data_IF_174957304556
#
_entry.id   IF_174957304556
#
_cell.length_a   1.000
_cell.length_b   1.000
_cell.length_c   1.000
_cell.angle_alpha   90.00
_cell.angle_beta   90.00
_cell.angle_gamma   90.00
#
_symmetry.space_group_name_H-M   'P 1'
#
loop_
_entity.id
_entity.type
_entity.pdbx_description
1 polymer ?
#
# COMPACT_ATOMS: atom_id res chain seq x y z
N UNK A 1 -22.98 4.62 11.33
CA UNK A 1 -21.85 4.91 11.41
C UNK A 1 -20.78 4.66 12.20
N UNK A 2 -20.94 4.31 13.83
CA UNK A 2 -20.09 3.64 14.67
C UNK A 2 -19.77 2.58 14.34
N UNK A 3 -20.34 1.49 13.71
CA UNK A 3 -19.68 0.57 13.20
C UNK A 3 -18.41 0.78 12.12
N UNK A 4 -18.43 0.99 11.41
CA UNK A 4 -18.02 1.91 9.98
C UNK A 4 -16.67 2.28 10.75
N UNK A 5 -16.73 3.27 11.59
CA UNK A 5 -15.49 3.75 12.17
C UNK A 5 -14.58 2.61 12.74
N UNK A 6 -15.25 1.58 13.75
CA UNK A 6 -14.64 0.44 14.68
C UNK A 6 -14.15 -0.42 13.67
N UNK A 7 -14.67 -0.57 12.57
CA UNK A 7 -14.45 -1.81 12.23
C UNK A 7 -13.07 -1.27 11.04
N UNK A 8 -13.41 -0.22 10.30
CA UNK A 8 -12.19 0.30 9.83
C UNK A 8 -10.90 0.78 10.51
N UNK A 9 -10.72 1.36 11.39
CA UNK A 9 -9.78 1.55 12.27
C UNK A 9 -8.90 0.47 12.99
N UNK A 10 -9.73 -0.72 13.27
CA UNK A 10 -9.27 -2.01 13.52
C UNK A 10 -8.89 -2.50 12.17
N UNK A 11 -9.14 -2.42 11.83
CA UNK A 11 -8.40 -3.15 10.01
C UNK A 11 -7.15 -2.02 9.57
N UNK A 12 -7.35 -0.91 9.45
CA UNK A 12 -6.37 0.24 9.45
C UNK A 12 -5.03 -0.12 10.59
N UNK A 13 -5.58 -0.07 11.71
CA UNK A 13 -4.37 -0.39 13.35
C UNK A 13 -3.33 -1.45 12.17
N UNK A 14 -2.50 -1.57 12.13
CA UNK A 14 -1.34 -2.25 12.02
C UNK A 14 -1.34 -3.37 10.53
N UNK A 15 -1.86 -2.37 9.61
CA UNK A 15 -1.76 -3.04 7.89
C UNK A 15 -0.15 -3.00 6.92
N UNK A 16 0.27 -2.44 7.57
CA UNK A 16 1.73 -2.61 7.18
C UNK A 16 2.35 -4.05 7.55
N UNK A 17 2.14 -4.42 8.86
CA UNK A 17 2.23 -5.55 9.48
C UNK A 17 1.66 -6.75 9.23
N UNK A 18 0.79 -6.79 7.78
CA UNK A 18 0.14 -7.35 7.47
C UNK A 18 0.63 -8.38 5.98
N UNK A 19 1.74 -7.23 5.76
CA UNK A 19 2.80 -7.54 4.42
C UNK A 19 2.98 -9.38 4.56
N UNK A 20 3.15 -9.77 3.82
CA UNK A 20 3.36 -10.98 3.31
C UNK A 20 2.66 -12.32 4.55
N UNK A 21 1.61 -11.49 4.75
CA UNK A 21 0.64 -12.43 5.46
C UNK A 21 0.07 -13.73 4.33
N UNK A 22 -0.43 -14.53 5.01
CA UNK A 22 -0.87 -15.99 3.78
C UNK A 22 -2.50 -15.39 3.21
N UNK A 23 -2.70 -15.64 2.24
CA UNK A 23 -3.32 -15.37 1.40
C UNK A 23 -5.07 -15.86 1.67
N UNK A 24 -4.49 -16.95 2.66
CA UNK A 24 -6.28 -16.80 3.74
C UNK A 24 -6.51 -15.68 4.56
N UNK A 25 -5.61 -15.65 4.81
CA UNK A 25 -5.68 -14.33 6.01
C UNK A 25 -5.66 -12.76 5.46
N UNK A 26 -5.50 -12.75 4.54
CA UNK A 26 -5.85 -11.49 3.60
C UNK A 26 -7.23 -11.64 3.17
N UNK A 27 -8.00 -12.77 2.75
CA UNK A 27 -8.95 -13.64 2.23
C UNK A 27 -10.11 -13.14 3.17
N UNK A 28 -9.92 -13.36 5.04
CA UNK A 28 -10.82 -13.70 6.12
C UNK A 28 -10.98 -11.84 6.38
N UNK A 29 -10.03 -11.23 6.49
CA UNK A 29 -10.28 -9.31 6.01
C UNK A 29 -10.50 -9.23 5.31
N UNK A 30 -10.81 -9.72 3.95
CA UNK A 30 -11.61 -9.10 2.93
C UNK A 30 -13.07 -9.37 2.75
N UNK A 31 -13.11 -10.36 3.23
CA UNK A 31 -14.56 -10.79 3.81
C UNK A 31 -15.35 -9.75 5.13
N UNK A 32 -14.56 -9.64 5.71
CA UNK A 32 -15.22 -8.46 6.81
C UNK A 32 -14.99 -7.35 6.18
N UNK A 33 -14.65 -6.91 5.31
CA UNK A 33 -14.62 -5.40 4.45
C UNK A 33 -16.03 -5.69 3.56
N UNK A 34 -16.22 -6.72 2.89
CA UNK A 34 -17.42 -6.89 2.29
C UNK A 34 -18.48 -6.67 3.03
N UNK A 35 -18.57 -7.85 4.19
CA UNK A 35 -19.71 -7.48 5.04
C UNK A 35 -19.86 -6.25 5.48
N UNK A 36 -19.41 -5.36 5.96
CA UNK A 36 -18.99 -4.16 5.97
C UNK A 36 -19.40 -3.05 5.17
N UNK A 37 -19.35 -3.53 4.08
CA UNK A 37 -19.47 -2.24 2.55
C UNK A 37 -20.98 -2.90 2.44
N UNK A 38 -21.71 -4.19 3.00
CA UNK A 38 -23.31 -4.11 2.92
C UNK A 38 -23.70 -3.70 3.95
N UNK A 39 -23.47 -3.82 4.91
CA UNK A 39 -24.40 -2.77 5.93
C UNK A 39 -24.11 -1.62 5.48
N UNK A 40 -23.12 -1.03 5.35
CA UNK A 40 -23.07 0.89 5.44
C UNK A 40 -24.37 1.03 4.27
N UNK A 41 -24.00 0.36 3.25
CA UNK A 41 -25.26 0.64 1.83
C UNK A 41 -26.37 0.00 1.76
N UNK A 42 -26.65 -0.41 3.31
CA UNK A 42 -27.70 -1.37 2.93
C UNK A 42 -28.04 -2.15 1.76
N UNK A 43 -27.06 -2.76 0.87
CA UNK A 43 -27.53 -3.92 -0.14
C UNK A 43 -27.57 -5.24 0.41
N UNK A 44 -28.43 -5.91 -0.54
CA UNK A 44 -28.89 -7.18 -0.41
C UNK A 44 -27.60 -8.35 -1.13
N UNK A 45 -27.55 -9.56 -0.18
CA UNK A 45 -26.82 -10.33 -0.27
C UNK A 45 -26.33 -10.49 -2.16
N UNK A 46 -27.17 -10.18 -2.52
CA UNK A 46 -27.30 -10.44 -4.14
C UNK A 46 -26.21 -9.61 -4.60
N UNK A 47 -25.94 -8.38 -4.23
CA UNK A 47 -24.92 -7.42 -4.92
C UNK A 47 -23.56 -7.65 -4.73
N UNK A 48 -22.80 -7.97 -5.74
CA UNK A 48 -21.39 -7.81 -6.06
C UNK A 48 -20.74 -6.68 -4.84
N UNK A 49 -19.58 -7.72 -3.88
CA UNK A 49 -18.83 -6.81 -2.80
C UNK A 49 -17.82 -5.98 -3.93
N UNK A 50 -17.63 -6.03 -4.93
CA UNK A 50 -16.47 -5.20 -5.41
C UNK A 50 -17.07 -3.71 -5.70
N UNK A 51 -18.65 -4.29 -6.20
CA UNK A 51 -19.30 -3.03 -7.06
C UNK A 51 -19.77 -2.08 -5.71
N UNK A 52 -19.72 -2.78 -4.77
CA UNK A 52 -20.24 -1.82 -2.99
C UNK A 52 -18.90 -1.02 -2.77
N UNK A 53 -17.67 -1.83 -2.84
CA UNK A 53 -16.07 -1.11 -2.33
C UNK A 53 -16.02 0.12 -3.58
N UNK A 54 -16.17 -0.11 -4.83
CA UNK A 54 -15.80 0.47 -5.35
C UNK A 54 -17.01 2.14 -5.41
N UNK A 55 -18.00 2.15 -5.14
CA UNK A 55 -18.90 3.26 -4.59
C UNK A 55 -19.04 3.85 -3.41
N UNK A 56 -18.26 2.96 -2.53
CA UNK A 56 -17.68 3.64 -1.32
C UNK A 56 -16.26 4.41 -1.53
N UNK A 57 -15.65 4.03 -2.77
CA UNK A 57 -14.28 4.76 -3.04
C UNK A 57 -13.06 3.84 -2.04
N UNK A 58 -13.67 2.84 -1.25
CA UNK A 58 -12.77 1.71 -0.58
C UNK A 58 -11.63 1.11 -1.07
N UNK A 59 -10.91 1.03 -0.58
CA UNK A 59 -9.47 0.07 -1.72
C UNK A 59 -9.56 -1.31 -0.66
N UNK A 60 -9.64 -2.32 -2.17
CA UNK A 60 -9.23 -3.32 -1.50
C UNK A 60 -8.44 -3.87 -0.43
N UNK A 61 -8.40 -5.26 0.61
CA UNK A 61 -7.56 -4.95 1.85
C UNK A 61 -6.33 -5.11 1.31
N UNK A 62 -5.54 -5.95 0.11
CA UNK A 62 -4.41 -5.76 -0.24
C UNK A 62 -3.72 -4.53 -0.83
N UNK A 63 -4.49 -3.59 -1.55
CA UNK A 63 -3.59 -2.62 -1.97
C UNK A 63 -4.23 -1.09 -0.93
N UNK A 64 -4.75 -1.75 0.28
CA UNK A 64 -4.45 -0.65 1.22
C UNK A 64 -2.93 -0.85 2.26
N UNK A 65 -2.96 -2.16 2.12
CA UNK A 65 -1.43 -2.52 2.52
C UNK A 65 -0.50 -2.28 1.94
N UNK A 66 -0.34 -2.09 0.64
CA UNK A 66 0.49 -1.83 -0.67
C UNK A 66 0.38 -0.34 -0.58
N UNK A 67 -0.67 0.71 -0.39
CA UNK A 67 -0.50 2.29 0.24
C UNK A 67 -0.44 2.15 0.85
N UNK A 68 -0.59 1.55 2.19
CA UNK A 68 0.41 2.16 3.68
C UNK A 68 1.94 2.29 3.66
N UNK A 69 2.09 1.19 3.27
CA UNK A 69 3.56 0.98 2.94
C UNK A 69 4.48 1.78 1.99
N UNK A 70 3.77 2.38 0.60
CA UNK A 70 4.34 3.47 -0.10
C UNK A 70 4.24 4.30 0.70
N UNK A 71 3.18 4.92 1.13
CA UNK A 71 2.71 5.96 1.93
C UNK A 71 3.65 6.29 3.23
N UNK A 72 4.28 5.34 3.99
CA UNK A 72 4.89 5.49 4.84
C UNK A 72 6.76 5.54 4.58
N UNK A 73 6.42 4.87 3.41
CA UNK A 73 8.16 4.80 2.70
C UNK A 73 8.33 6.14 1.87
N UNK A 74 7.05 6.98 1.25
CA UNK A 74 7.42 8.43 0.64
C UNK A 74 7.88 9.69 2.19
N UNK A 75 7.00 9.15 3.58
CA UNK A 75 7.40 10.29 4.17
C UNK A 75 8.45 9.91 5.00
N UNK A 76 9.32 8.62 5.11
CA UNK A 76 10.57 8.48 5.55
C UNK A 76 11.63 8.99 4.55
N UNK A 77 11.57 8.73 3.48
CA UNK A 77 12.50 9.32 2.57
C UNK A 77 12.46 11.10 2.29
N UNK A 78 11.30 11.73 2.20
CA UNK A 78 10.96 13.12 2.39
C UNK A 78 11.07 13.31 3.97
N UNK A 79 10.73 13.28 5.26
CA UNK A 79 10.48 13.80 6.45
C UNK A 79 11.92 13.12 6.66
N UNK A 80 12.27 12.05 6.52
CA UNK A 80 13.53 11.57 7.54
C UNK A 80 13.07 10.71 8.98
N UNK A 81 11.60 10.67 8.46
CA UNK A 81 11.21 10.02 9.69
C UNK A 81 10.05 8.96 9.59
N UNK A 82 10.10 7.63 10.51
CA UNK A 82 11.08 7.75 11.48
C UNK A 82 12.41 7.53 11.36
N UNK A 83 13.62 8.43 12.14
CA UNK A 83 14.75 8.07 11.42
C UNK A 83 15.71 6.41 11.60
N UNK A 84 14.73 5.33 12.40
CA UNK A 84 15.45 3.74 12.01
C UNK A 84 14.38 3.51 11.19
N UNK A 85 13.64 3.60 10.72
CA UNK A 85 13.27 3.30 8.91
C UNK A 85 14.09 4.24 8.00
N UNK A 86 14.23 5.03 8.30
CA UNK A 86 15.20 5.60 7.07
C UNK A 86 16.92 5.33 7.07
N UNK A 87 16.93 4.59 8.09
CA UNK A 87 18.72 4.21 7.79
C UNK A 87 18.36 2.36 7.58
N UNK A 88 17.10 1.75 7.34
CA UNK A 88 16.99 0.91 6.69
C UNK A 88 17.01 0.79 5.06
N UNK A 89 16.33 2.26 4.53
CA UNK A 89 16.23 2.84 3.36
C UNK A 89 17.81 2.96 2.28
N UNK A 90 17.91 2.38 1.41
CA UNK A 90 19.03 2.82 0.63
C UNK A 90 18.67 3.36 -0.62
N UNK A 91 19.17 4.85 -0.95
CA UNK A 91 18.81 4.58 -3.06
C UNK A 91 19.57 3.93 -4.04
N UNK A 92 19.53 3.45 -4.24
CA UNK A 92 20.39 2.69 -5.51
C UNK A 92 20.89 3.81 -6.47
N UNK A 93 22.34 3.54 -6.45
CA UNK A 93 23.17 4.28 -6.66
C UNK A 93 24.04 3.36 -8.35
N UNK A 94 23.26 4.01 -9.27
CA UNK A 94 24.07 2.94 -10.66
C UNK A 94 25.53 3.78 -10.62
N UNK A 95 26.52 2.80 -10.86
CA UNK A 95 27.85 2.26 -10.71
C UNK A 95 28.24 3.18 -12.32
N UNK A 96 26.85 3.08 -13.30
CA UNK A 96 27.00 3.37 -14.64
C UNK A 96 26.19 4.30 -15.05
N UNK A 97 26.62 5.55 -15.75
CA UNK A 97 25.62 6.74 -15.89
C UNK A 97 25.11 6.42 -17.54
N UNK A 98 24.21 4.94 -17.37
CA UNK A 98 22.85 4.46 -18.32
C UNK A 98 21.89 5.82 -17.69
N UNK A 99 21.03 6.60 -18.92
CA UNK A 99 20.20 7.32 -18.75
C UNK A 99 18.94 7.34 -17.97
N UNK A 100 19.25 6.46 -16.94
CA UNK A 100 18.26 6.13 -15.80
C UNK A 100 18.74 6.31 -14.81
N UNK A 101 20.01 6.96 -14.17
CA UNK A 101 20.42 7.45 -12.86
C UNK A 101 19.31 8.31 -12.17
N UNK A 102 18.40 8.92 -12.79
CA UNK A 102 17.40 10.02 -12.04
C UNK A 102 15.81 9.98 -11.67
N UNK A 103 16.14 8.29 -11.21
CA UNK A 103 14.47 7.17 -11.15
C UNK A 103 14.10 7.11 -9.74
N UNK A 104 14.85 8.10 -8.87
CA UNK A 104 14.42 7.80 -7.46
C UNK A 104 14.61 6.18 -7.01
N UNK A 105 14.93 5.99 -7.43
CA UNK A 105 14.80 4.28 -7.03
C UNK A 105 15.34 3.54 -5.82
N UNK A 106 15.15 2.31 -4.77
CA UNK A 106 15.60 2.14 -3.81
C UNK A 106 16.20 0.58 -4.13
N UNK A 107 17.67 0.45 -2.99
CA UNK A 107 17.99 -0.66 -3.03
C UNK A 107 17.23 -2.05 -2.11
N UNK A 108 17.16 -3.07 -2.57
CA UNK A 108 16.43 -3.98 -1.94
C UNK A 108 17.73 -4.87 -1.08
N UNK A 109 17.56 -4.89 -0.29
CA UNK A 109 18.20 -6.26 0.42
C UNK A 109 18.36 -7.91 0.01
N UNK A 110 19.12 -7.95 -0.38
CA UNK A 110 19.02 -10.31 -0.70
C UNK A 110 18.87 -10.89 0.74
N UNK A 111 17.69 -11.06 0.66
CA UNK A 111 17.56 -11.57 2.22
C UNK A 111 16.85 -13.40 1.61
N UNK A 112 17.64 -14.18 2.62
CA UNK A 112 17.37 -15.60 2.10
C UNK A 112 16.21 -15.92 2.47
N UNK A 113 15.26 -15.52 4.16
CA UNK A 113 14.27 -16.26 5.06
C UNK A 113 13.42 -15.28 4.71
N UNK A 114 12.18 -16.76 4.35
CA UNK A 114 10.36 -16.00 4.37
C UNK A 114 10.36 -14.67 5.31
N UNK A 115 10.97 -15.07 6.35
CA UNK A 115 10.29 -13.99 7.56
C UNK A 115 11.33 -12.76 6.95
N UNK A 116 12.61 -13.02 6.97
CA UNK A 116 13.36 -11.48 6.37
C UNK A 116 12.64 -10.69 5.30
N UNK A 117 11.69 -11.77 4.17
CA UNK A 117 11.42 -10.68 3.39
C UNK A 117 10.12 -9.89 3.68
N UNK A 118 10.06 -10.11 4.53
CA UNK A 118 8.52 -9.70 5.13
C UNK A 118 8.76 -8.29 6.03
N UNK A 119 10.14 -8.04 6.22
CA UNK A 119 11.01 -6.87 6.67
C UNK A 119 10.43 -5.21 5.66
N UNK A 120 10.56 -4.23 6.52
CA UNK A 120 10.38 -3.02 5.76
C UNK A 120 11.30 -2.34 4.57
N UNK A 121 12.37 -3.06 5.26
CA UNK A 121 13.60 -2.78 4.51
C UNK A 121 13.49 -3.59 2.83
N UNK A 122 13.14 -4.93 2.56
CA UNK A 122 12.58 -5.39 1.58
C UNK A 122 11.31 -4.93 0.90
N UNK A 123 10.15 -4.86 1.77
CA UNK A 123 8.77 -4.25 1.52
C UNK A 123 8.89 -3.14 0.57
N UNK A 124 9.48 -1.69 1.38
CA UNK A 124 9.87 -0.49 0.72
C UNK A 124 9.93 -0.48 -0.37
N UNK A 125 11.27 -1.15 -0.55
CA UNK A 125 12.01 -0.70 -2.07
C UNK A 125 10.95 -1.18 -2.98
N UNK A 126 10.47 -2.65 -2.74
CA UNK A 126 9.37 -3.25 -3.80
C UNK A 126 8.73 -2.43 -4.33
N UNK A 127 7.83 -2.09 -3.30
CA UNK A 127 6.36 -1.23 -3.77
C UNK A 127 6.75 0.18 -4.39
N UNK A 128 8.05 0.98 -3.60
CA UNK A 128 8.35 1.90 -4.43
C UNK A 128 9.30 2.07 -5.47
N UNK A 129 9.52 1.40 -6.31
CA UNK A 129 10.09 0.98 -7.43
C UNK A 129 9.36 0.39 -8.48
N UNK A 130 7.78 -0.42 -7.74
CA UNK A 130 7.06 -0.64 -8.47
C UNK A 130 6.22 0.64 -9.22
N UNK A 131 5.94 1.73 -8.06
CA UNK A 131 5.20 2.77 -8.32
C UNK A 131 5.89 3.69 -10.04
N UNK A 132 4.70 4.11 -10.30
CA UNK A 132 5.39 4.89 -11.75
C UNK A 132 6.19 6.36 -10.99
N UNK A 133 7.19 6.69 -12.00
CA UNK A 133 7.50 7.86 -11.99
C UNK A 133 7.10 9.07 -11.64
N UNK A 134 6.01 8.98 -11.86
CA UNK A 134 5.21 10.54 -11.66
C UNK A 134 4.72 10.30 -10.57
N UNK A 135 4.79 9.27 -9.66
CA UNK A 135 4.84 9.28 -8.17
C UNK A 135 5.73 9.33 -7.31
N UNK A 136 6.68 8.65 -7.93
CA UNK A 136 8.18 9.06 -7.33
C UNK A 136 8.60 9.80 -7.28
N UNK A 137 8.03 10.61 -8.16
CA UNK A 137 8.80 12.84 -8.00
C UNK A 137 8.09 13.63 -7.52
N UNK A 138 6.63 13.18 -6.73
CA UNK A 138 6.43 14.36 -5.64
C UNK A 138 7.04 14.46 -5.01
N UNK A 139 6.57 15.87 -4.61
CA UNK A 139 7.24 16.85 -3.05
C UNK A 139 5.98 16.50 -2.20
N UNK A 140 4.99 16.66 -2.48
CA UNK A 140 4.31 17.05 -0.91
C UNK A 140 3.40 15.71 -1.34
N UNK A 141 3.31 15.49 0.82
CA UNK A 141 2.74 14.20 1.17
C UNK A 141 1.03 13.97 0.15
N UNK A 142 0.74 15.19 0.20
CA UNK A 142 -0.97 15.40 0.36
C UNK A 142 -1.15 15.24 -1.15
N UNK A 143 -0.67 15.41 -2.39
CA UNK A 143 -0.63 15.33 -3.68
C UNK A 143 -0.20 14.03 -3.38
N UNK A 144 1.02 13.62 -3.11
CA UNK A 144 1.29 11.70 -3.13
C UNK A 144 0.22 10.89 -3.13
N UNK A 145 -0.17 10.91 -1.78
CA UNK A 145 -1.39 10.62 -0.79
C UNK A 145 -2.71 10.32 -2.12
N UNK A 146 -2.87 11.91 -2.66
CA UNK A 146 -4.11 11.11 -3.40
C UNK A 146 -3.98 10.69 -4.60
N UNK A 147 -2.72 10.82 -5.57
CA UNK A 147 -2.33 10.03 -6.36
C UNK A 147 -2.03 8.99 -6.46
N UNK A 148 -1.78 8.79 -5.48
CA UNK A 148 -0.86 7.50 -4.82
C UNK A 148 -2.34 6.38 -4.65
N UNK A 149 -3.91 7.26 -4.04
CA UNK A 149 -5.17 6.81 -3.88
C UNK A 149 -5.54 6.29 -5.84
N UNK A 150 -5.30 7.03 -6.39
CA UNK A 150 -6.21 6.96 -7.76
C UNK A 150 -5.33 5.66 -8.03
N UNK A 151 -4.19 5.83 -8.73
CA UNK A 151 -3.21 4.59 -8.81
C UNK A 151 -3.72 3.23 -8.42
N UNK A 152 -3.99 3.08 -7.13
CA UNK A 152 -4.34 1.95 -6.53
C UNK A 152 -5.45 1.73 -6.72
N UNK A 153 -6.85 2.13 -7.01
CA UNK A 153 -8.15 2.75 -7.11
C UNK A 153 -8.16 2.11 -8.60
N UNK A 154 -7.74 2.56 -10.02
CA UNK A 154 -7.67 2.11 -10.90
C UNK A 154 -6.88 0.89 -11.02
N UNK A 155 -5.75 0.30 -10.26
CA UNK A 155 -5.24 -0.87 -10.44
C UNK A 155 -6.24 -2.07 -10.27
N UNK A 156 -7.09 -1.43 -8.96
CA UNK A 156 -7.67 -2.90 -7.83
C UNK A 156 -8.86 -2.86 -8.98
N UNK A 157 -10.05 -1.78 -9.80
CA UNK A 157 -11.25 -1.75 -10.45
C UNK A 157 -10.76 -1.49 -11.93
N UNK A 158 -9.91 -1.54 -12.40
CA UNK A 158 -9.66 -1.70 -13.96
C UNK A 158 -8.82 -2.22 -14.70
N UNK A 159 -7.89 -3.29 -13.54
CA UNK A 159 -7.80 -4.68 -14.52
C UNK A 159 -8.56 -5.41 -14.69
N UNK A 160 -8.95 -5.16 -15.91
CA UNK A 160 -9.68 -6.08 -16.49
C UNK A 160 -9.24 -6.57 -18.05
#
# INVERSE_FOLDING_TARGET
>A
MVACALVSSRLDYAKSVLFGATQKNISKLQKAQNLLARVVTCSPQSCSPCTLIQQLHWLPIKHRIDFKIANITFRTLHCSQPAYLRSSLHACHSTRSLGLSNTNLLSAPFVRTSFGSRSFSVAAPKFWNSLPLSLRTCTSPDTFRRHLKTHYCQQAFHST
#
